data_IF_501148406873
#
_entry.id   IF_501148406873
#
_cell.length_a   1.000
_cell.length_b   1.000
_cell.length_c   1.000
_cell.angle_alpha   90.00
_cell.angle_beta   90.00
_cell.angle_gamma   90.00
#
_symmetry.space_group_name_H-M   'P 1'
#
loop_
_entity.id
_entity.type
_entity.pdbx_description
1 polymer ?
#
# COMPACT_ATOMS: atom_id res chain seq x y z
N UNK A 1 -2.06 -23.40 5.16
CA UNK A 1 -3.18 -22.34 4.78
C UNK A 1 -2.89 -21.21 4.15
N UNK A 2 -2.70 -20.87 3.11
CA UNK A 2 -2.53 -19.42 1.86
C UNK A 2 -3.88 -18.56 2.02
N UNK A 3 -3.67 -17.85 2.78
CA UNK A 3 -4.80 -16.50 2.97
C UNK A 3 -4.69 -15.18 2.02
N UNK A 4 -5.07 -15.65 0.19
CA UNK A 4 -5.09 -14.88 -0.83
C UNK A 4 -4.69 -13.25 -0.69
N UNK A 5 -5.95 -13.50 0.42
CA UNK A 5 -5.88 -11.81 0.86
C UNK A 5 -5.37 -10.89 1.87
N UNK A 6 -4.35 -11.61 2.61
CA UNK A 6 -3.25 -10.60 3.72
C UNK A 6 -2.18 -10.94 2.15
N UNK A 7 -1.97 -12.01 1.42
CA UNK A 7 -0.61 -11.87 0.69
C UNK A 7 -0.77 -10.20 -0.25
N UNK A 8 -2.37 -10.20 -0.43
CA UNK A 8 -2.91 -8.88 -1.47
C UNK A 8 -2.33 -7.76 -1.20
N UNK A 9 -3.00 -7.74 0.47
CA UNK A 9 -2.59 -6.42 0.90
C UNK A 9 -1.22 -6.07 1.80
N UNK A 10 -0.45 -7.48 1.78
CA UNK A 10 1.15 -6.90 1.85
C UNK A 10 1.83 -6.95 0.94
N UNK A 11 1.68 -6.86 -0.58
CA UNK A 11 2.02 -6.15 -1.30
C UNK A 11 1.67 -5.42 -1.98
N UNK A 12 -0.08 -4.61 -1.77
CA UNK A 12 0.30 -2.88 -1.78
C UNK A 12 0.55 -2.27 -0.95
N UNK A 13 0.79 -3.01 0.57
CA UNK A 13 1.52 -2.61 1.72
C UNK A 13 3.30 -1.76 1.43
N UNK A 14 3.51 -2.75 0.76
CA UNK A 14 5.24 -2.82 0.35
C UNK A 14 5.45 -1.53 -1.11
N UNK A 15 4.63 -1.90 -1.67
CA UNK A 15 4.39 -1.18 -2.91
C UNK A 15 4.41 0.68 -2.21
N UNK A 16 3.03 0.98 -1.46
CA UNK A 16 3.35 2.10 -1.13
C UNK A 16 4.25 2.52 -0.28
N UNK A 17 5.21 1.78 0.82
CA UNK A 17 5.86 1.74 1.97
C UNK A 17 7.19 2.41 0.77
N UNK A 18 7.66 1.55 -0.55
CA UNK A 18 8.48 2.22 -1.00
C UNK A 18 8.03 3.84 -1.70
N UNK A 19 7.00 3.69 -2.08
CA UNK A 19 6.50 5.78 -2.41
C UNK A 19 7.03 6.33 -1.50
N UNK A 20 6.17 6.44 0.43
CA UNK A 20 6.23 6.85 1.33
C UNK A 20 7.61 6.95 0.76
N UNK A 21 8.69 5.75 1.01
CA UNK A 21 10.44 6.31 1.09
C UNK A 21 10.97 7.20 -0.03
N UNK A 22 9.80 6.57 -1.47
CA UNK A 22 10.91 7.76 -2.27
C UNK A 22 10.54 9.48 -1.92
N UNK A 23 9.18 9.54 -1.50
CA UNK A 23 9.34 11.22 -0.78
C UNK A 23 10.31 11.38 0.06
N UNK A 24 10.79 10.84 0.99
CA UNK A 24 11.67 11.45 1.91
C UNK A 24 13.27 11.07 1.66
N UNK A 25 13.76 10.67 0.43
CA UNK A 25 14.69 10.81 0.08
C UNK A 25 14.96 12.16 -0.71
N UNK A 26 15.97 12.52 0.24
CA UNK A 26 16.72 13.84 -0.30
C UNK A 26 17.30 14.08 -1.62
N UNK A 27 18.17 12.76 -1.83
CA UNK A 27 18.80 12.40 -3.29
C UNK A 27 17.91 11.54 -3.89
N UNK A 28 17.00 11.82 -4.85
CA UNK A 28 16.83 10.74 -5.86
C UNK A 28 17.33 9.83 -6.60
N UNK A 29 18.99 10.35 -7.22
CA UNK A 29 19.57 9.62 -8.20
C UNK A 29 19.84 8.57 -7.09
N UNK A 30 19.77 8.46 -5.65
CA UNK A 30 19.91 7.04 -5.57
C UNK A 30 18.61 6.11 -5.08
N UNK A 31 17.82 6.91 -5.07
CA UNK A 31 16.14 5.58 -5.33
C UNK A 31 16.26 4.59 -5.69
N UNK A 32 16.48 4.60 -6.91
CA UNK A 32 16.35 2.46 -7.13
C UNK A 32 17.17 1.96 -6.08
N UNK A 33 17.98 2.14 -5.61
CA UNK A 33 18.98 1.61 -4.84
C UNK A 33 18.15 1.23 -3.30
N UNK A 34 17.61 2.22 -3.24
CA UNK A 34 17.06 2.68 -1.46
C UNK A 34 15.73 2.33 -1.46
N UNK A 35 14.98 2.00 -2.31
CA UNK A 35 13.72 1.68 -2.76
C UNK A 35 13.94 -0.12 -3.05
N UNK A 36 15.10 -0.88 -3.08
CA UNK A 36 15.08 -2.32 -3.62
C UNK A 36 14.66 -2.37 -4.43
N UNK A 37 14.69 -1.43 -5.40
CA UNK A 37 14.08 -1.48 -7.19
C UNK A 37 15.42 -2.13 -8.25
N UNK A 38 15.42 -2.90 -9.07
CA UNK A 38 15.73 -2.73 -10.57
C UNK A 38 15.71 -1.00 -11.23
N UNK A 39 16.65 -0.18 -11.50
CA UNK A 39 16.41 1.02 -12.25
C UNK A 39 16.05 0.81 -12.92
N UNK A 40 14.85 0.17 -13.87
CA UNK A 40 14.16 0.32 -15.19
C UNK A 40 12.61 0.43 -14.52
N UNK A 41 12.08 0.27 -13.28
CA UNK A 41 11.23 0.39 -12.46
C UNK A 41 10.90 1.39 -11.74
N UNK A 42 11.84 2.80 -11.80
CA UNK A 42 12.02 3.47 -11.23
C UNK A 42 11.53 4.77 -11.42
N UNK A 43 10.79 4.64 -12.66
CA UNK A 43 9.84 5.41 -13.13
C UNK A 43 8.41 5.48 -12.63
N UNK A 44 8.18 4.36 -12.51
CA UNK A 44 6.42 3.93 -11.81
C UNK A 44 6.41 4.40 -10.91
N UNK A 45 7.48 4.31 -9.55
CA UNK A 45 7.38 5.06 -8.22
C UNK A 45 7.55 6.43 -8.43
N UNK A 46 8.41 7.27 -9.46
CA UNK A 46 8.36 8.08 -9.42
C UNK A 46 6.44 9.25 -10.24
N UNK A 47 6.15 8.43 -10.91
CA UNK A 47 5.11 8.90 -11.10
C UNK A 47 3.89 8.44 -9.74
N UNK A 48 4.10 7.15 -9.60
CA UNK A 48 3.37 6.58 -8.34
C UNK A 48 3.06 8.49 -6.69
N UNK A 49 4.47 8.71 -6.69
CA UNK A 49 4.80 9.81 -5.97
C UNK A 49 4.08 11.10 -6.33
N UNK A 50 3.67 10.81 -7.32
CA UNK A 50 3.59 12.84 -8.34
C UNK A 50 1.85 12.30 -7.74
N UNK A 51 1.35 11.06 -7.91
CA UNK A 51 -0.02 10.78 -8.11
C UNK A 51 -0.86 10.74 -6.33
N UNK A 52 0.19 10.35 -5.61
CA UNK A 52 -0.06 10.02 -4.37
C UNK A 52 1.25 10.82 -3.39
N UNK A 53 0.93 12.18 -3.31
CA UNK A 53 1.34 13.03 -2.18
C UNK A 53 1.76 12.00 -0.91
N UNK A 54 2.87 12.76 -0.32
CA UNK A 54 3.29 12.29 1.56
C UNK A 54 1.97 11.85 2.39
N UNK A 55 1.14 12.89 2.48
CA UNK A 55 -0.44 12.73 2.98
C UNK A 55 -1.04 11.54 2.37
N UNK A 56 -1.36 11.45 1.52
CA UNK A 56 -1.93 10.62 0.74
C UNK A 56 -1.91 9.18 0.58
N UNK A 57 -0.02 9.12 0.60
CA UNK A 57 0.26 7.51 0.93
C UNK A 57 0.31 7.13 2.09
N UNK A 58 0.28 8.20 3.18
CA UNK A 58 0.12 7.65 4.25
C UNK A 58 -1.23 7.17 4.86
N UNK A 59 -2.04 8.09 4.03
CA UNK A 59 -3.69 7.32 4.33
C UNK A 59 -4.06 6.15 3.84
N UNK A 60 -3.39 5.47 2.70
CA UNK A 60 -3.27 4.65 1.77
C UNK A 60 -2.46 3.68 2.91
N UNK A 61 -1.55 3.64 3.61
CA UNK A 61 -1.07 3.03 4.46
C UNK A 61 -1.86 2.73 5.87
N UNK A 62 -2.60 3.68 6.10
CA UNK A 62 -3.47 3.39 7.28
C UNK A 62 -4.74 2.80 6.95
N UNK A 63 -5.42 2.65 5.71
CA UNK A 63 -6.33 1.88 4.95
C UNK A 63 -5.70 0.27 5.06
N UNK A 64 -4.44 0.36 4.45
CA UNK A 64 -3.90 -1.33 4.69
C UNK A 64 -4.16 -1.92 5.78
N UNK A 65 -3.21 -0.81 7.08
CA UNK A 65 -3.42 -1.59 8.31
C UNK A 65 -4.85 -1.92 8.53
N UNK A 66 -5.80 -1.11 8.65
CA UNK A 66 -7.31 -1.73 8.53
C UNK A 66 -7.23 -2.89 8.30
N UNK A 67 -7.21 -2.95 6.83
CA UNK A 67 -7.76 -3.82 6.02
C UNK A 67 -7.49 -5.37 6.81
N UNK A 68 -5.69 -5.06 6.67
CA UNK A 68 -5.26 -6.51 7.44
C UNK A 68 -5.98 -6.83 8.69
N UNK A 69 -6.15 -5.48 9.57
CA UNK A 69 -6.74 -5.99 11.14
C UNK A 69 -8.01 -6.97 10.47
N UNK A 70 -9.16 -5.81 10.12
CA UNK A 70 -10.42 -6.52 9.28
C UNK A 70 -10.18 -8.04 8.83
N UNK A 71 -9.17 -8.28 7.82
CA UNK A 71 -9.10 -9.66 7.53
C UNK A 71 -8.48 -10.85 8.18
N UNK A 72 -7.88 -10.52 9.49
CA UNK A 72 -7.84 -11.72 10.57
C UNK A 72 -8.64 -11.41 11.40
N UNK A 73 -10.11 -10.89 11.15
CA UNK A 73 -11.15 -10.95 12.28
C UNK A 73 -10.74 -9.77 13.34
N UNK A 74 -10.82 -9.32 13.58
CA UNK A 74 -10.41 -7.88 14.40
C UNK A 74 -11.44 -7.22 14.01
N UNK A 75 -12.16 -6.72 15.04
CA UNK A 75 -13.12 -5.42 14.95
C UNK A 75 -14.07 -5.91 13.76
N UNK A 76 -14.27 -7.15 13.57
CA UNK A 76 -15.40 -7.24 12.02
C UNK A 76 -16.35 -8.29 12.79
N UNK A 77 -18.03 -7.42 12.45
CA UNK A 77 -19.41 -8.42 12.78
C UNK A 77 -18.65 -10.03 12.20
N UNK A 78 -19.41 -10.91 12.72
CA UNK A 78 -19.72 -12.10 12.84
C UNK A 78 -20.06 -13.12 10.95
N UNK A 79 -20.80 -12.06 10.46
CA UNK A 79 -21.25 -12.15 8.99
C UNK A 79 -20.33 -11.58 7.88
N UNK A 80 -18.97 -10.37 8.08
CA UNK A 80 -18.48 -9.74 7.63
C UNK A 80 -17.76 -10.29 6.39
N UNK A 81 -17.86 -10.17 5.31
CA UNK A 81 -17.33 -10.93 4.01
C UNK A 81 -15.99 -10.62 3.85
N UNK A 82 -14.63 -11.11 2.91
CA UNK A 82 -14.00 -10.97 2.72
C UNK A 82 -13.68 -10.15 1.16
N UNK A 83 -15.05 -10.33 0.17
CA UNK A 83 -14.99 -9.42 -0.78
C UNK A 83 -15.57 -8.23 -0.27
N UNK A 84 -16.38 -7.80 0.54
CA UNK A 84 -16.31 -6.61 1.08
C UNK A 84 -15.40 -5.88 1.67
N UNK A 85 -14.44 -6.50 2.30
CA UNK A 85 -13.15 -5.99 2.90
C UNK A 85 -12.22 -5.19 1.60
N UNK A 86 -12.37 -6.02 0.61
CA UNK A 86 -11.41 -5.78 -0.57
C UNK A 86 -11.98 -4.37 -1.11
N UNK A 87 -13.48 -4.74 -1.29
CA UNK A 87 -14.14 -3.80 -2.07
C UNK A 87 -13.79 -2.26 -1.53
N UNK A 88 -14.25 -2.31 0.15
CA UNK A 88 -14.45 -1.56 0.69
C UNK A 88 -12.92 -0.45 0.67
N UNK A 89 -11.40 -1.34 0.70
CA UNK A 89 -10.17 -0.85 1.11
C UNK A 89 -9.72 -0.18 -0.23
N UNK A 90 -10.39 -0.75 -1.87
CA UNK A 90 -10.00 -0.34 -3.25
C UNK A 90 -10.83 1.41 -3.29
N UNK A 91 -12.11 1.26 -2.64
CA UNK A 91 -12.77 2.20 -2.47
C UNK A 91 -12.11 3.66 -1.16
N UNK A 92 -12.03 3.25 -0.47
CA UNK A 92 -11.03 4.21 0.54
C UNK A 92 -9.54 4.61 -0.05
N UNK A 93 -8.51 4.02 -0.75
CA UNK A 93 -7.73 4.37 -1.38
C UNK A 93 -7.52 4.97 -2.89
N UNK A 94 -9.28 4.73 -3.65
CA UNK A 94 -9.47 5.80 -4.61
C UNK A 94 -9.93 7.52 -4.20
N UNK A 95 -10.72 6.98 -3.57
CA UNK A 95 -11.40 8.56 -3.29
C UNK A 95 -10.88 9.55 -1.73
#
# INVERSE_FOLDING_TARGET
KNNPLGMVIGQIATYFTKILKYHYLIDKSVAAKELGVHPFFLKEYELAARNYNRRKTFDVLNVLKDTDLKSKGVNVPSNFNSEEILKEMIYRILN
#
